data_IF_356983804647
#
_entry.id   IF_356983804647
#
_cell.length_a   1.000
_cell.length_b   1.000
_cell.length_c   1.000
_cell.angle_alpha   90.00
_cell.angle_beta   90.00
_cell.angle_gamma   90.00
#
_symmetry.space_group_name_H-M   'P 1'
#
loop_
_entity.id
_entity.type
_entity.pdbx_description
1 polymer ?
#
# COMPACT_ATOMS: atom_id res chain seq x y z
N UNK A 1 26.91 71.90 24.20
CA UNK A 1 27.18 71.24 24.78
C UNK A 1 26.61 70.63 26.05
N UNK A 2 26.53 69.20 26.35
CA UNK A 2 25.85 68.43 27.06
C UNK A 2 24.38 68.07 26.36
N UNK A 3 25.04 66.85 25.45
CA UNK A 3 24.09 65.74 25.38
C UNK A 3 22.33 65.45 26.66
N UNK A 4 21.46 65.29 26.09
CA UNK A 4 20.48 64.53 26.80
C UNK A 4 19.88 63.04 25.82
N UNK A 5 19.74 62.20 26.68
CA UNK A 5 19.25 60.65 25.68
C UNK A 5 18.10 60.54 26.49
N UNK A 6 17.21 59.86 25.76
CA UNK A 6 16.24 58.82 26.44
C UNK A 6 15.34 58.12 25.01
N UNK A 7 15.97 57.06 24.44
CA UNK A 7 15.40 56.68 23.55
C UNK A 7 14.19 55.63 24.61
N UNK A 8 12.66 55.76 24.24
CA UNK A 8 11.86 54.86 24.47
C UNK A 8 12.16 53.67 24.19
N UNK A 9 11.78 53.04 24.52
CA UNK A 9 11.89 51.16 24.32
C UNK A 9 10.58 50.93 24.04
N UNK A 10 9.48 50.67 23.10
CA UNK A 10 8.11 49.81 23.37
C UNK A 10 8.16 48.36 23.07
N UNK A 11 8.30 47.76 24.13
CA UNK A 11 8.23 46.15 24.08
C UNK A 11 6.97 45.74 23.58
N UNK A 12 6.27 45.59 22.92
CA UNK A 12 5.37 44.61 22.34
C UNK A 12 5.33 43.57 22.50
N UNK A 13 4.51 43.03 23.76
CA UNK A 13 4.26 41.75 24.27
C UNK A 13 3.27 41.27 23.06
N UNK A 14 2.84 40.64 22.31
CA UNK A 14 2.17 39.70 21.76
C UNK A 14 2.14 38.43 22.21
N UNK A 15 1.03 38.36 23.16
CA UNK A 15 0.44 37.56 23.87
C UNK A 15 -0.26 36.09 22.80
N UNK A 16 0.35 35.26 22.93
CA UNK A 16 -0.02 34.12 21.26
C UNK A 16 -1.03 33.04 22.35
N UNK A 17 -2.40 33.39 22.21
CA UNK A 17 -3.33 32.57 22.95
C UNK A 17 -3.14 31.60 21.69
N UNK A 18 -2.79 30.38 22.02
CA UNK A 18 -3.21 28.88 21.12
C UNK A 18 -3.78 28.47 21.98
N UNK A 19 -5.17 28.83 21.15
CA UNK A 19 -6.38 27.81 21.07
C UNK A 19 -6.21 26.46 21.41
N UNK A 20 -6.22 25.72 21.99
CA UNK A 20 -5.94 24.82 21.74
C UNK A 20 -7.07 23.44 21.90
N UNK A 21 -7.72 23.19 20.84
CA UNK A 21 -8.97 22.78 20.19
C UNK A 21 -8.84 21.09 20.70
N UNK A 22 -9.44 21.03 21.75
CA UNK A 22 -9.78 19.25 22.14
C UNK A 22 -10.18 18.88 21.21
N UNK A 23 -9.96 18.42 19.85
CA UNK A 23 -10.93 17.52 19.14
C UNK A 23 -10.84 15.89 20.26
N UNK A 24 -12.55 16.26 20.90
CA UNK A 24 -12.67 14.61 20.75
C UNK A 24 -13.32 14.00 19.91
N UNK A 25 -12.38 12.82 19.65
CA UNK A 25 -12.56 12.03 18.93
C UNK A 25 -13.47 11.01 19.42
N UNK A 26 -15.11 10.83 19.33
CA UNK A 26 -15.79 9.71 19.68
C UNK A 26 -15.74 8.77 18.93
N UNK A 27 -14.50 7.42 19.43
CA UNK A 27 -14.44 6.50 19.18
C UNK A 27 -15.66 5.74 19.42
N UNK A 28 -16.77 6.13 18.76
CA UNK A 28 -17.74 4.84 18.12
C UNK A 28 -17.29 3.64 18.28
N UNK A 29 -17.37 3.21 19.53
CA UNK A 29 -16.77 1.87 19.30
C UNK A 29 -18.29 0.90 18.66
N UNK A 30 -17.29 0.11 17.57
CA UNK A 30 -18.20 -0.82 17.01
C UNK A 30 -19.01 -1.51 17.03
N UNK A 31 -20.48 -1.64 17.55
CA UNK A 31 -21.20 -2.16 18.63
C UNK A 31 -22.33 -3.04 17.09
N UNK A 32 -21.79 -4.22 17.80
CA UNK A 32 -22.57 -4.76 16.98
C UNK A 32 -22.91 -5.14 15.45
N UNK A 33 -21.57 -6.10 15.23
CA UNK A 33 -21.65 -6.41 13.58
C UNK A 33 -21.18 -8.18 13.41
N UNK A 34 -22.67 -8.89 13.52
CA UNK A 34 -22.66 -10.13 12.60
C UNK A 34 -22.57 -10.33 11.57
N UNK A 35 -20.86 -9.45 11.10
CA UNK A 35 -20.85 -9.45 9.50
C UNK A 35 -19.40 -9.14 9.30
N UNK A 36 -18.83 -9.54 8.31
CA UNK A 36 -17.26 -8.95 7.97
C UNK A 36 -17.33 -7.55 7.46
N UNK A 37 -16.19 -6.87 7.29
CA UNK A 37 -15.80 -5.38 6.79
C UNK A 37 -14.41 -5.99 5.90
N UNK A 38 -14.27 -5.68 4.34
CA UNK A 38 -13.22 -6.17 3.50
C UNK A 38 -12.51 -4.24 3.32
N UNK A 39 -11.46 -4.70 3.87
CA UNK A 39 -10.49 -3.61 2.82
C UNK A 39 -9.82 -4.29 1.64
N UNK A 40 -9.44 -3.16 0.36
CA UNK A 40 -9.41 -4.31 -0.75
C UNK A 40 -8.45 -2.87 -1.67
N UNK A 41 -7.15 -3.38 -1.94
CA UNK A 41 -6.12 -2.28 -2.81
C UNK A 41 -5.98 -3.36 -3.90
N UNK A 42 -5.20 -2.16 -4.87
CA UNK A 42 -5.13 -2.86 -6.38
C UNK A 42 -3.93 -2.23 -6.43
N UNK A 43 -2.92 -2.88 -7.60
CA UNK A 43 -1.64 -2.29 -8.69
C UNK A 43 -2.34 -2.66 -9.87
N UNK A 44 -1.99 -1.82 -11.34
CA UNK A 44 -2.02 -1.70 -12.32
C UNK A 44 -0.35 -1.44 -12.64
N UNK A 45 -0.24 -2.20 -13.88
CA UNK A 45 1.14 -1.64 -14.69
C UNK A 45 0.76 -2.66 -16.09
N UNK A 46 1.26 -1.79 -17.38
CA UNK A 46 1.03 -2.22 -18.64
C UNK A 46 2.44 -2.50 -19.15
N UNK A 47 2.53 -3.04 -20.07
CA UNK A 47 3.69 -3.95 -21.01
C UNK A 47 3.11 -3.84 -22.35
N UNK A 48 4.24 -3.90 -23.31
CA UNK A 48 3.97 -4.45 -24.76
C UNK A 48 4.78 -6.04 -24.34
N UNK A 49 3.88 -7.15 -25.40
CA UNK A 49 3.69 -8.33 -24.87
C UNK A 49 4.23 -8.86 -26.81
N UNK A 50 4.47 -7.83 -27.58
CA UNK A 50 4.52 -8.44 -29.02
C UNK A 50 3.68 -8.14 -29.48
N UNK A 51 3.15 -8.38 -31.07
CA UNK A 51 2.47 -8.13 -31.93
C UNK A 51 1.50 -7.39 -31.30
N UNK A 52 1.98 -5.90 -31.23
CA UNK A 52 0.95 -4.78 -31.23
C UNK A 52 0.36 -5.07 -30.07
N UNK A 53 0.33 -5.93 -28.95
CA UNK A 53 -0.41 -5.81 -27.58
C UNK A 53 0.06 -5.42 -26.71
N UNK A 54 -1.00 -5.09 -25.50
CA UNK A 54 -0.50 -4.79 -24.46
C UNK A 54 -0.84 -5.49 -23.80
N UNK A 55 -0.11 -5.94 -22.37
CA UNK A 55 -0.04 -6.82 -21.52
C UNK A 55 -0.55 -5.74 -19.92
N UNK A 56 -1.95 -5.87 -19.40
CA UNK A 56 -2.41 -5.25 -18.52
C UNK A 56 -2.20 -6.33 -16.90
N UNK A 57 -1.71 -5.90 -16.21
CA UNK A 57 -1.42 -6.62 -15.43
C UNK A 57 -1.24 -6.03 -13.95
N UNK A 58 -1.27 -7.21 -12.55
CA UNK A 58 -0.59 -6.77 -11.20
C UNK A 58 -1.50 -7.22 -10.30
N UNK A 59 -1.65 -6.85 -8.86
CA UNK A 59 -2.31 -7.34 -8.14
C UNK A 59 -3.57 -6.79 -7.40
N UNK A 60 -4.44 -7.57 -7.09
CA UNK A 60 -5.56 -7.15 -6.16
C UNK A 60 -5.23 -8.06 -4.73
N UNK A 61 -5.27 -6.91 -3.58
CA UNK A 61 -4.94 -7.60 -2.22
C UNK A 61 -5.97 -7.26 -1.40
N UNK A 62 -7.01 -8.08 -0.59
CA UNK A 62 -8.04 -8.63 0.49
C UNK A 62 -7.67 -8.94 1.52
N UNK A 63 -8.37 -7.52 2.76
CA UNK A 63 -8.06 -8.11 3.67
C UNK A 63 -9.63 -8.03 4.18
N UNK A 64 -9.57 -8.73 5.30
CA UNK A 64 -11.11 -9.55 5.98
C UNK A 64 -10.60 -8.35 7.61
N UNK A 65 -10.57 -7.40 7.99
CA UNK A 65 -11.01 -6.59 9.34
C UNK A 65 -11.73 -7.51 9.94
N UNK A 66 -13.48 -8.29 9.52
CA UNK A 66 -14.15 -9.01 10.23
C UNK A 66 -13.92 -9.88 10.80
N UNK A 67 -14.50 -10.39 12.38
CA UNK A 67 -14.24 -11.86 12.97
C UNK A 67 -14.97 -12.95 12.40
N UNK A 68 -15.76 -12.78 11.37
CA UNK A 68 -16.25 -14.24 10.59
C UNK A 68 -15.85 -14.05 9.33
N UNK A 69 -15.62 -15.19 8.24
CA UNK A 69 -15.08 -15.79 7.01
C UNK A 69 -16.17 -14.89 6.04
N UNK A 70 -15.62 -14.16 4.85
CA UNK A 70 -16.57 -13.97 3.81
C UNK A 70 -17.44 -14.88 3.06
N UNK A 71 -18.31 -14.77 3.21
CA UNK A 71 -19.33 -15.37 2.53
C UNK A 71 -19.84 -14.60 1.02
N UNK A 72 -19.82 -15.41 -0.32
CA UNK A 72 -20.26 -15.26 -1.45
C UNK A 72 -19.21 -13.71 -2.49
N UNK A 73 -18.26 -14.22 -1.44
CA UNK A 73 -17.16 -13.42 -2.37
C UNK A 73 -16.90 -13.48 -4.20
N UNK A 74 -17.39 -12.19 -4.64
CA UNK A 74 -17.20 -12.54 -5.87
C UNK A 74 -16.01 -10.86 -6.38
N UNK A 75 -15.37 -11.28 -7.76
CA UNK A 75 -14.68 -10.04 -7.93
C UNK A 75 -15.00 -9.50 -9.32
N UNK A 76 -15.21 -8.66 -9.59
CA UNK A 76 -15.71 -8.42 -10.92
C UNK A 76 -14.31 -7.46 -11.36
N UNK A 77 -13.02 -7.45 -12.25
CA UNK A 77 -12.25 -6.31 -12.83
C UNK A 77 -12.22 -5.95 -13.81
N UNK A 78 -12.35 -5.02 -14.10
CA UNK A 78 -12.29 -4.31 -15.79
C UNK A 78 -11.32 -3.41 -15.80
N UNK A 79 -10.61 -3.29 -16.83
CA UNK A 79 -9.39 -2.57 -17.54
C UNK A 79 -10.48 -1.16 -18.07
N UNK A 80 -10.35 0.24 -17.52
CA UNK A 80 -10.91 1.06 -17.78
C UNK A 80 -9.92 1.91 -19.04
N UNK A 81 -10.25 3.39 -19.84
CA UNK A 81 -9.93 4.19 -20.30
C UNK A 81 -10.61 5.55 -20.47
N UNK A 82 -9.89 6.19 -20.94
CA UNK A 82 -10.70 7.83 -20.38
C UNK A 82 -10.33 8.57 -22.25
N UNK A 83 -12.32 8.69 -21.66
CA UNK A 83 -12.37 9.28 -23.62
C UNK A 83 -12.92 10.58 -22.98
N UNK A 84 -11.89 11.61 -23.30
CA UNK A 84 -12.72 13.55 -22.62
C UNK A 84 -12.63 13.21 -20.98
N UNK A 85 -14.01 13.21 -20.52
CA UNK A 85 -14.16 13.52 -19.15
C UNK A 85 -14.58 12.02 -18.10
N UNK A 86 -15.22 11.18 -19.88
CA UNK A 86 -15.96 10.07 -19.06
C UNK A 86 -14.78 8.57 -19.40
N UNK A 87 -14.74 7.69 -18.15
CA UNK A 87 -14.64 6.44 -18.32
C UNK A 87 -14.96 5.41 -18.89
N UNK A 88 -14.41 4.76 -20.13
CA UNK A 88 -15.10 3.80 -21.05
C UNK A 88 -14.64 2.44 -20.62
N UNK A 89 -15.55 1.27 -20.10
CA UNK A 89 -14.33 -0.06 -20.26
C UNK A 89 -14.40 -0.59 -21.24
N UNK A 90 -12.86 -1.04 -20.94
CA UNK A 90 -12.23 -2.46 -21.82
C UNK A 90 -12.53 -3.65 -21.34
N UNK A 91 -11.17 -4.65 -21.77
CA UNK A 91 -11.38 -6.13 -20.90
C UNK A 91 -11.40 -5.79 -19.57
N UNK A 92 -12.69 -6.95 -19.55
CA UNK A 92 -12.48 -8.10 -18.39
C UNK A 92 -11.68 -8.77 -17.42
N UNK A 93 -11.00 -8.97 -16.80
CA UNK A 93 -9.95 -10.09 -16.81
C UNK A 93 -10.64 -11.28 -15.87
N UNK A 94 -10.03 -12.39 -16.56
CA UNK A 94 -10.42 -13.17 -15.60
C UNK A 94 -9.70 -14.07 -14.63
N UNK A 95 -10.46 -14.06 -13.29
CA UNK A 95 -9.61 -14.47 -11.73
C UNK A 95 -10.24 -15.25 -11.38
N UNK A 96 -9.06 -16.30 -11.11
CA UNK A 96 -9.19 -17.38 -10.09
C UNK A 96 -9.15 -17.17 -8.47
N UNK A 97 -10.69 -16.50 -8.17
CA UNK A 97 -11.14 -16.20 -6.58
C UNK A 97 -11.12 -17.19 -5.92
N UNK A 98 -10.75 -16.97 -4.84
CA UNK A 98 -10.97 -18.16 -3.54
C UNK A 98 -12.40 -17.98 -3.06
N UNK A 99 -12.84 -19.00 -2.72
CA UNK A 99 -14.44 -19.14 -1.95
C UNK A 99 -14.40 -18.30 -1.36
N UNK A 100 -13.77 -18.07 -0.40
CA UNK A 100 -13.93 -17.22 0.73
C UNK A 100 -12.28 -16.33 1.29
N UNK A 101 -12.55 -15.23 1.97
CA UNK A 101 -11.55 -14.89 2.53
C UNK A 101 -11.37 -14.69 4.30
N UNK A 102 -10.57 -15.52 4.89
CA UNK A 102 -10.55 -16.36 5.98
C UNK A 102 -10.44 -14.79 7.72
N UNK A 103 -11.80 -14.85 8.01
CA UNK A 103 -12.00 -13.99 9.23
C UNK A 103 -10.61 -13.80 9.84
N UNK A 104 -11.07 -12.40 10.41
CA UNK A 104 -9.33 -11.91 11.38
C UNK A 104 -7.92 -12.23 11.10
N UNK A 105 -7.61 -12.38 9.38
CA UNK A 105 -6.80 -12.58 9.20
C UNK A 105 -5.05 -11.73 10.18
N UNK A 106 -5.37 -11.68 11.57
CA UNK A 106 -4.19 -10.72 11.59
C UNK A 106 -3.05 -10.99 12.33
N UNK A 107 -3.00 -12.28 11.38
CA UNK A 107 -1.14 -12.35 12.04
C UNK A 107 -0.61 -13.12 10.22
N UNK A 108 -1.65 -12.88 9.64
CA UNK A 108 -1.19 -13.17 7.93
C UNK A 108 -1.09 -12.24 7.00
N UNK A 109 -0.68 -12.54 6.04
CA UNK A 109 -0.84 -11.74 4.87
C UNK A 109 -2.27 -11.21 4.25
N UNK A 110 -2.22 -10.25 3.42
CA UNK A 110 -3.66 -10.40 2.81
C UNK A 110 -3.86 -11.22 1.93
N UNK A 111 -4.88 -11.80 0.80
CA UNK A 111 -4.92 -12.36 0.26
C UNK A 111 -4.37 -11.75 -1.10
N UNK A 112 -4.03 -12.29 -1.86
CA UNK A 112 -3.40 -11.60 -3.30
C UNK A 112 -3.62 -12.80 -3.90
N UNK A 113 -4.47 -11.75 -5.00
CA UNK A 113 -4.57 -11.95 -6.13
C UNK A 113 -3.92 -11.39 -7.83
N UNK A 114 -3.23 -11.94 -8.05
CA UNK A 114 -2.71 -11.63 -9.11
C UNK A 114 -3.34 -11.90 -10.66
N UNK A 115 -3.11 -10.65 -11.71
CA UNK A 115 -4.35 -10.63 -12.61
C UNK A 115 -3.64 -10.47 -13.89
N UNK A 116 -4.02 -10.76 -14.61
CA UNK A 116 -3.07 -10.69 -16.54
C UNK A 116 -4.52 -10.34 -17.63
N UNK A 117 -4.15 -9.63 -18.41
CA UNK A 117 -5.04 -10.28 -19.60
C UNK A 117 -3.86 -9.22 -20.71
N UNK A 118 -3.85 -9.69 -21.71
CA UNK A 118 -3.41 -9.40 -23.32
C UNK A 118 -4.73 -8.61 -24.13
N UNK A 119 -4.47 -7.43 -24.72
CA UNK A 119 -5.40 -6.96 -25.31
C UNK A 119 -4.76 -5.60 -26.04
N UNK A 120 -5.64 -5.53 -27.36
CA UNK A 120 -5.04 -4.30 -27.91
C UNK A 120 -4.93 -2.91 -26.88
N UNK A 121 -3.86 -1.91 -27.46
CA UNK A 121 -3.41 -0.90 -26.78
C UNK A 121 -4.56 0.10 -26.55
N UNK A 122 -4.98 0.46 -25.45
CA UNK A 122 -6.18 1.27 -25.11
C UNK A 122 -5.87 2.92 -25.45
N UNK A 123 -6.65 3.90 -25.67
CA UNK A 123 -6.27 5.32 -25.52
C UNK A 123 -5.82 6.05 -24.49
N UNK A 124 -5.20 7.12 -23.97
CA UNK A 124 -5.59 7.78 -23.46
C UNK A 124 -4.87 7.60 -21.59
N UNK A 125 -5.65 7.50 -20.70
CA UNK A 125 -5.36 7.19 -19.44
C UNK A 125 -5.70 6.15 -18.74
N UNK A 126 -5.38 5.25 -18.31
CA UNK A 126 -5.73 4.11 -18.47
C UNK A 126 -5.96 3.87 -16.51
N UNK A 127 -6.90 2.93 -16.40
CA UNK A 127 -6.98 2.25 -14.63
C UNK A 127 -7.59 1.02 -15.06
N UNK A 128 -7.36 0.34 -13.70
CA UNK A 128 -8.19 -0.71 -13.56
C UNK A 128 -9.10 -0.52 -12.20
N UNK A 129 -9.99 -1.20 -12.27
CA UNK A 129 -11.09 -1.21 -11.37
C UNK A 129 -11.66 -2.85 -10.96
N UNK A 130 -11.68 -2.71 -9.41
CA UNK A 130 -12.19 -4.27 -9.25
C UNK A 130 -13.27 -4.02 -8.56
N UNK A 131 -14.97 -4.06 -8.76
CA UNK A 131 -15.73 -4.53 -8.07
C UNK A 131 -15.84 -5.54 -7.20
N UNK A 132 -15.38 -5.67 -5.78
CA UNK A 132 -15.30 -6.15 -4.89
C UNK A 132 -16.91 -6.65 -4.13
N UNK A 133 -17.36 -7.83 -4.20
CA UNK A 133 -19.12 -7.75 -3.38
C UNK A 133 -18.47 -9.32 -2.42
N UNK A 134 -18.84 -9.44 -1.40
CA UNK A 134 -19.40 -10.26 -0.39
C UNK A 134 -20.99 -9.85 0.34
N UNK A 135 -21.64 -11.07 0.33
CA UNK A 135 -23.25 -11.57 1.19
C UNK A 135 -23.21 -11.09 2.35
N UNK A 136 -22.41 -11.36 3.31
CA UNK A 136 -22.51 -11.15 4.57
C UNK A 136 -21.43 -10.13 5.07
N UNK A 137 -21.35 -9.01 4.08
CA UNK A 137 -21.05 -7.34 4.88
C UNK A 137 -21.85 -7.01 5.95
N UNK A 138 -21.10 -6.54 6.91
CA UNK A 138 -21.10 -5.86 8.04
C UNK A 138 -22.27 -4.72 7.99
N UNK A 139 -23.49 -4.69 8.54
CA UNK A 139 -24.77 -3.81 8.33
C UNK A 139 -25.42 -3.97 6.61
N UNK A 140 -24.98 -5.32 6.20
CA UNK A 140 -25.72 -5.14 4.80
C UNK A 140 -26.21 -6.38 4.27
N UNK A 141 -26.57 -7.59 5.55
CA UNK A 141 -27.16 -9.02 4.82
C UNK A 141 -27.59 -9.55 3.78
N UNK A 142 -27.09 -10.36 2.87
CA UNK A 142 -27.80 -10.55 1.91
C UNK A 142 -27.99 -9.79 1.17
N UNK A 143 -27.04 -8.47 1.05
CA UNK A 143 -26.97 -7.44 0.17
C UNK A 143 -25.37 -7.20 -0.85
N UNK A 144 -25.20 -8.18 -1.41
CA UNK A 144 -23.77 -7.65 -2.60
C UNK A 144 -23.20 -6.71 -2.39
N UNK A 145 -21.91 -6.46 -1.43
CA UNK A 145 -21.63 -5.03 -0.76
C UNK A 145 -19.72 -5.48 -0.53
N UNK A 146 -18.98 -4.04 -1.13
CA UNK A 146 -17.88 -4.28 -0.70
C UNK A 146 -17.04 -3.35 -1.26
N UNK A 147 -15.37 -2.90 -1.23
CA UNK A 147 -14.97 -2.09 -1.39
C UNK A 147 -14.49 -2.26 -2.84
N UNK A 148 -14.38 -1.15 -3.60
CA UNK A 148 -14.00 -1.11 -5.10
C UNK A 148 -12.82 -0.22 -5.40
N UNK A 149 -11.77 -1.04 -5.47
CA UNK A 149 -10.58 -0.16 -5.55
C UNK A 149 -9.94 -0.01 -6.90
N UNK A 150 -9.28 1.44 -6.80
CA UNK A 150 -9.18 1.71 -8.32
C UNK A 150 -7.31 1.70 -8.44
N UNK A 151 -6.81 1.78 -9.69
CA UNK A 151 -5.34 2.08 -10.15
C UNK A 151 -5.31 3.02 -11.15
N UNK A 152 -4.52 3.47 -11.39
CA UNK A 152 -4.23 4.55 -12.89
C UNK A 152 -2.72 4.19 -12.92
N UNK A 153 -2.60 3.35 -13.93
CA UNK A 153 -1.89 3.60 -14.40
C UNK A 153 -0.60 5.12 -15.34
N UNK A 154 0.21 5.31 -14.75
CA UNK A 154 1.15 7.03 -14.85
C UNK A 154 2.55 6.65 -15.45
N UNK A 155 2.61 5.15 -16.10
CA UNK A 155 4.12 4.78 -16.64
C UNK A 155 4.03 5.11 -17.71
N UNK A 156 5.31 4.90 -18.63
CA UNK A 156 5.51 4.27 -20.04
C UNK A 156 5.24 2.87 -20.20
N UNK A 157 4.66 2.65 -21.49
CA UNK A 157 4.65 1.22 -21.61
C UNK A 157 5.69 0.75 -22.35
N UNK A 158 6.62 -0.36 -21.69
CA UNK A 158 7.50 -0.75 -22.16
C UNK A 158 7.34 -2.42 -22.86
N UNK A 159 8.50 -3.07 -23.45
CA UNK A 159 8.54 -4.03 -23.73
C UNK A 159 7.96 -4.67 -22.78
N UNK A 160 7.64 -6.19 -22.21
CA UNK A 160 7.30 -7.15 -21.30
C UNK A 160 8.57 -7.37 -20.53
N UNK A 161 9.51 -8.00 -21.41
CA UNK A 161 10.62 -8.65 -21.38
C UNK A 161 12.31 -7.60 -21.29
N UNK A 162 11.89 -6.09 -20.92
CA UNK A 162 12.56 -5.10 -20.72
C UNK A 162 12.34 -5.15 -19.28
N UNK A 163 11.20 -5.49 -18.34
CA UNK A 163 10.68 -4.84 -16.87
C UNK A 163 11.67 -6.02 -15.98
N UNK A 164 12.28 -7.24 -16.49
CA UNK A 164 12.90 -7.29 -15.47
C UNK A 164 15.02 -7.00 -16.01
N UNK A 165 15.02 -6.08 -16.08
CA UNK A 165 16.25 -5.57 -16.66
C UNK A 165 17.17 -5.36 -15.59
N UNK A 166 16.18 -4.87 -14.66
CA UNK A 166 17.37 -4.51 -13.36
C UNK A 166 16.75 -4.95 -12.15
N UNK A 167 18.37 -5.88 -11.64
CA UNK A 167 18.71 -6.74 -10.58
C UNK A 167 18.02 -7.65 -10.14
N UNK A 168 17.90 -7.95 -9.10
CA UNK A 168 16.64 -9.29 -8.22
C UNK A 168 16.78 -8.22 -7.01
N UNK A 169 15.25 -9.04 -6.21
CA UNK A 169 14.96 -8.58 -5.37
C UNK A 169 15.08 -9.38 -3.94
N UNK A 170 15.40 -8.93 -2.74
CA UNK A 170 16.10 -9.72 -1.46
C UNK A 170 14.38 -9.48 -0.48
N UNK A 171 14.24 -10.76 0.10
CA UNK A 171 13.53 -10.27 1.38
C UNK A 171 13.40 -9.26 2.77
N UNK A 172 12.66 -9.00 3.49
CA UNK A 172 13.01 -8.23 4.24
C UNK A 172 13.90 -9.08 5.49
N UNK A 173 14.19 -10.50 5.59
CA UNK A 173 14.95 -10.98 6.07
C UNK A 173 16.22 -11.03 5.80
N UNK A 174 16.46 -11.00 4.35
CA UNK A 174 18.32 -10.58 4.00
C UNK A 174 18.63 -9.20 4.49
N UNK A 175 17.70 -8.15 3.97
CA UNK A 175 18.13 -7.00 4.78
C UNK A 175 18.39 -6.59 6.29
N UNK A 176 17.35 -7.15 6.82
CA UNK A 176 17.35 -7.33 8.44
C UNK A 176 18.45 -7.52 9.63
N UNK A 177 18.25 -9.18 8.98
CA UNK A 177 19.22 -10.34 9.79
C UNK A 177 20.20 -10.80 9.10
N UNK A 178 20.48 -10.75 7.65
CA UNK A 178 21.34 -11.22 6.61
C UNK A 178 23.15 -10.38 7.49
N UNK A 179 24.07 -11.26 8.03
CA UNK A 179 25.25 -10.71 7.66
C UNK A 179 26.24 -9.93 7.41
N UNK A 180 26.68 -8.76 7.87
CA UNK A 180 27.41 -8.42 6.69
C UNK A 180 26.63 -7.13 5.47
N UNK A 181 25.34 -7.30 5.43
CA UNK A 181 24.92 -6.77 4.31
C UNK A 181 24.53 -5.28 4.13
N UNK A 182 25.79 -4.66 3.67
CA UNK A 182 25.39 -3.23 3.49
C UNK A 182 24.42 -2.46 2.96
N UNK A 183 23.69 -1.45 4.13
CA UNK A 183 22.27 -0.75 2.94
C UNK A 183 22.90 -0.36 1.59
N UNK A 184 22.09 0.40 0.95
CA UNK A 184 22.75 1.42 0.14
C UNK A 184 22.38 2.65 0.30
N UNK A 185 23.32 3.40 -0.05
CA UNK A 185 22.75 5.03 0.31
C UNK A 185 21.09 4.94 0.04
N UNK A 186 20.74 6.11 0.38
CA UNK A 186 20.92 7.07 1.55
C UNK A 186 20.36 6.04 3.04
N UNK A 187 20.10 5.13 2.68
CA UNK A 187 19.67 3.85 3.82
C UNK A 187 20.36 4.17 5.05
N UNK A 188 19.74 4.39 6.13
CA UNK A 188 21.01 4.04 7.00
C UNK A 188 19.89 3.36 8.45
N UNK A 189 20.51 2.02 8.92
CA UNK A 189 20.29 1.34 10.19
C UNK A 189 19.92 1.99 11.47
N UNK A 190 20.27 2.77 11.36
CA UNK A 190 20.46 3.41 12.70
C UNK A 190 19.44 5.18 13.03
N UNK A 191 19.53 5.35 11.53
CA UNK A 191 18.48 6.58 11.40
C UNK A 191 16.81 6.19 11.98
N UNK A 192 16.38 7.24 12.55
CA UNK A 192 15.18 7.44 13.09
C UNK A 192 14.08 6.64 11.63
N UNK A 193 13.27 6.08 11.80
CA UNK A 193 12.58 5.46 11.06
C UNK A 193 11.13 5.95 11.10
N UNK A 194 10.80 7.56 10.83
CA UNK A 194 9.49 8.25 10.72
C UNK A 194 9.07 8.61 11.91
N UNK A 195 7.42 8.57 12.14
CA UNK A 195 7.26 8.83 13.89
C UNK A 195 7.04 7.51 14.03
N UNK A 196 7.82 6.50 14.27
CA UNK A 196 7.63 5.30 15.40
C UNK A 196 8.51 5.53 16.57
N UNK A 197 9.62 6.14 16.43
CA UNK A 197 9.98 6.30 17.77
C UNK A 197 11.40 4.59 17.87
N UNK A 198 11.29 4.38 16.58
CA UNK A 198 12.26 3.61 16.73
C UNK A 198 13.14 3.83 15.72
N UNK A 199 14.44 2.77 15.38
CA UNK A 199 14.96 3.38 13.85
C UNK A 199 14.72 2.43 13.06
N UNK A 200 15.35 2.21 11.80
CA UNK A 200 15.06 1.51 10.65
C UNK A 200 15.25 -0.09 11.39
N UNK A 201 16.56 -0.60 11.59
CA UNK A 201 16.71 -1.54 12.33
C UNK A 201 15.64 -2.27 13.56
N UNK A 202 15.31 -1.00 14.46
CA UNK A 202 14.25 -1.08 15.40
C UNK A 202 13.66 -1.94 14.34
N UNK A 203 12.71 -1.15 13.47
CA UNK A 203 11.85 -1.47 12.96
C UNK A 203 11.67 -3.23 12.47
N UNK A 204 12.84 -3.27 11.63
CA UNK A 204 13.18 -4.93 11.34
C UNK A 204 13.05 -5.93 12.23
N UNK A 205 13.43 -5.18 13.61
CA UNK A 205 13.84 -6.00 14.30
C UNK A 205 12.13 -6.50 15.71
N UNK A 206 11.38 -5.24 14.98
CA UNK A 206 10.05 -5.61 15.94
C UNK A 206 9.59 -6.68 16.13
N UNK A 207 8.85 -7.36 16.77
CA UNK A 207 7.64 -8.46 16.15
C UNK A 207 6.47 -7.67 15.42
N UNK A 208 6.26 -7.73 14.49
CA UNK A 208 5.03 -7.40 14.33
C UNK A 208 3.57 -7.31 15.32
N UNK A 209 3.64 -8.30 16.18
CA UNK A 209 2.23 -8.87 16.46
C UNK A 209 1.39 -6.99 17.73
N UNK A 210 2.56 -6.46 17.70
CA UNK A 210 1.86 -5.08 18.50
C UNK A 210 1.15 -4.26 17.57
N UNK A 211 1.53 -4.37 16.58
CA UNK A 211 0.41 -3.01 15.77
C UNK A 211 0.80 -3.45 14.48
N UNK A 212 0.12 -4.40 14.08
CA UNK A 212 0.42 -5.48 12.37
C UNK A 212 0.49 -4.66 11.33
N UNK A 213 -1.10 -3.63 11.40
CA UNK A 213 -0.55 -3.24 10.15
C UNK A 213 0.37 -2.16 9.93
N UNK A 214 0.84 -1.64 11.24
CA UNK A 214 1.89 -0.65 10.54
C UNK A 214 3.06 -1.34 10.97
N UNK A 215 3.47 -1.97 11.37
CA UNK A 215 5.09 -2.43 11.38
C UNK A 215 4.96 -4.21 10.37
N UNK A 216 3.76 -4.21 9.70
CA UNK A 216 3.77 -5.20 8.57
C UNK A 216 4.39 -4.69 7.43
N UNK A 217 3.98 -3.17 7.17
CA UNK A 217 3.99 -2.49 6.34
C UNK A 217 5.31 -1.90 6.15
N UNK A 218 5.85 -1.19 7.31
CA UNK A 218 6.72 -0.79 7.66
C UNK A 218 8.08 -1.62 7.17
N UNK A 219 8.29 -3.38 8.05
CA UNK A 219 8.92 -3.85 7.34
C UNK A 219 9.16 -3.98 5.77
N UNK A 220 7.92 -4.18 5.36
CA UNK A 220 8.14 -4.77 3.94
C UNK A 220 8.54 -3.42 3.34
N UNK A 221 7.63 -2.70 3.69
CA UNK A 221 8.12 -0.71 2.76
C UNK A 221 10.04 -0.79 2.77
N UNK A 222 10.72 -1.16 4.27
CA UNK A 222 12.45 -0.97 4.03
C UNK A 222 12.77 -2.20 3.15
N UNK A 223 12.26 -3.28 3.08
CA UNK A 223 12.65 -3.97 2.61
C UNK A 223 12.66 -4.00 0.90
N UNK A 224 11.45 -3.21 -0.05
CA UNK A 224 10.89 -2.35 -0.95
C UNK A 224 12.08 -1.43 -1.76
N UNK A 225 12.52 -0.73 -0.15
CA UNK A 225 13.01 0.66 -0.80
C UNK A 225 14.46 0.17 -0.49
N UNK A 226 15.06 -0.72 -0.16
CA UNK A 226 16.49 -1.31 -0.14
C UNK A 226 16.81 -1.87 -1.23
N UNK A 227 15.54 -2.97 -1.81
CA UNK A 227 15.73 -3.76 -3.19
C UNK A 227 15.68 -2.35 -4.89
N UNK A 228 15.29 -1.55 -4.64
CA UNK A 228 14.87 -0.37 -5.74
C UNK A 228 16.47 0.63 -5.60
N UNK A 229 17.18 0.68 -4.02
CA UNK A 229 18.31 1.30 -4.04
C UNK A 229 19.62 0.51 -4.79
N UNK A 230 19.42 -0.95 -4.18
CA UNK A 230 20.05 -1.97 -5.27
C UNK A 230 19.91 -2.44 -6.50
N UNK A 231 19.34 -1.63 -7.62
CA UNK A 231 18.69 -1.73 -8.62
C UNK A 231 18.14 -2.78 -8.98
N UNK A 232 17.81 -2.98 -8.41
CA UNK A 232 16.17 -4.08 -8.59
C UNK A 232 14.79 -3.16 -9.15
N UNK A 233 14.64 -3.70 -10.45
CA UNK A 233 13.73 -2.88 -11.16
C UNK A 233 12.47 -2.93 -10.29
N UNK A 234 11.47 -1.73 -10.41
CA UNK A 234 10.49 -1.76 -9.80
C UNK A 234 9.26 -1.26 -10.45
N UNK A 235 8.27 -2.26 -11.14
CA UNK A 235 7.17 -1.87 -12.05
C UNK A 235 6.20 -0.95 -11.26
N UNK A 236 5.05 0.17 -12.36
CA UNK A 236 4.88 1.47 -11.74
C UNK A 236 3.82 0.79 -10.70
N UNK A 237 3.22 -0.16 -10.26
CA UNK A 237 2.35 -0.40 -9.26
C UNK A 237 3.09 -0.65 -8.46
N UNK A 238 4.23 -1.33 -7.85
CA UNK A 238 5.35 -1.11 -6.66
C UNK A 238 5.30 0.09 -6.87
N UNK A 239 6.07 0.92 -7.53
CA UNK A 239 6.53 2.27 -7.32
C UNK A 239 5.54 2.87 -6.56
N UNK A 240 4.32 2.92 -7.45
CA UNK A 240 2.95 3.66 -6.48
C UNK A 240 2.27 3.25 -4.92
N UNK A 241 3.08 2.10 -4.99
CA UNK A 241 2.32 1.23 -3.52
C UNK A 241 3.48 1.72 -2.46
N UNK A 242 4.97 1.81 -2.83
CA UNK A 242 6.23 2.74 -2.29
C UNK A 242 5.63 4.08 -1.86
N UNK A 243 5.57 4.43 -2.63
CA UNK A 243 4.86 6.24 -2.54
C UNK A 243 3.66 6.04 -1.40
N UNK A 244 2.70 5.62 -1.73
CA UNK A 244 1.11 6.27 -0.93
C UNK A 244 2.04 5.16 0.24
N UNK A 245 2.95 4.16 0.85
CA UNK A 245 3.02 3.71 2.13
C UNK A 245 4.33 4.97 2.66
N UNK A 246 5.25 5.59 1.87
CA UNK A 246 5.89 6.13 2.72
C UNK A 246 5.01 7.61 2.68
N UNK A 247 4.30 8.23 2.04
CA UNK A 247 3.43 9.54 2.65
C UNK A 247 2.26 8.93 4.09
N UNK A 248 2.00 7.52 3.66
CA UNK A 248 1.44 7.40 5.41
C UNK A 248 2.32 7.19 6.46
N UNK A 249 3.41 6.51 6.47
CA UNK A 249 4.16 6.58 7.23
C UNK A 249 4.81 7.73 7.46
N UNK A 250 5.37 8.86 6.59
CA UNK A 250 5.75 10.02 7.18
C UNK A 250 4.75 10.73 7.97
N UNK A 251 3.33 10.59 8.29
CA UNK A 251 2.47 11.47 9.30
C UNK A 251 1.49 10.58 9.78
N UNK A 252 2.02 9.14 10.05
CA UNK A 252 1.08 8.03 11.43
C UNK A 252 2.48 7.00 12.01
N UNK A 253 2.23 7.19 13.11
CA UNK A 253 2.87 6.65 14.35
C UNK A 253 1.91 5.05 14.43
N UNK A 254 2.66 4.04 14.99
CA UNK A 254 2.55 2.72 15.79
C UNK A 254 0.73 3.01 15.99
N UNK A 255 0.69 3.68 16.65
CA UNK A 255 -0.59 3.83 17.49
C UNK A 255 -2.17 3.70 16.87
N UNK A 256 -1.85 4.07 15.35
CA UNK A 256 -3.07 4.15 14.34
C UNK A 256 -3.37 2.53 14.18
N UNK A 257 -2.68 1.61 14.59
CA UNK A 257 -3.24 0.20 13.83
C UNK A 257 -2.59 -0.71 15.46
N UNK A 258 -3.24 -0.56 16.37
CA UNK A 258 -3.24 -0.51 17.99
C UNK A 258 -4.34 -1.56 17.96
N UNK A 259 -5.74 -1.22 17.48
CA UNK A 259 -6.67 -1.68 17.16
C UNK A 259 -6.94 -2.71 16.17
N UNK A 260 -7.51 -4.15 16.90
CA UNK A 260 -7.89 -5.16 16.36
C UNK A 260 -8.65 -5.00 14.71
N UNK A 261 -7.92 -5.89 14.02
CA UNK A 261 -9.36 -5.18 12.68
C UNK A 261 -7.98 -3.95 11.79
N UNK A 262 -7.79 -3.07 12.36
CA UNK A 262 -7.68 -2.03 12.07
C UNK A 262 -6.55 -1.92 10.58
N UNK A 263 -6.26 -0.77 9.82
CA UNK A 263 -5.23 -1.04 9.15
C UNK A 263 -5.92 -1.80 8.09
N UNK A 264 -6.23 -2.39 7.33
CA UNK A 264 -6.95 -3.23 6.29
C UNK A 264 -6.08 -2.56 5.26
N UNK A 265 -5.50 -1.26 4.61
CA UNK A 265 -5.32 -0.82 3.59
C UNK A 265 -3.76 -1.23 3.68
N UNK A 266 -3.10 -0.64 4.46
CA UNK A 266 -1.79 -0.65 5.58
C UNK A 266 -1.45 -2.24 5.07
N UNK A 267 -2.32 -3.34 5.49
CA UNK A 267 -1.98 -4.56 4.96
C UNK A 267 -1.95 -5.46 4.09
N UNK A 268 -3.37 -4.83 3.36
CA UNK A 268 -2.87 -4.76 1.72
C UNK A 268 -1.73 -4.36 1.10
N UNK A 269 -1.04 -3.33 1.35
CA UNK A 269 0.01 -2.27 0.91
C UNK A 269 1.47 -3.56 1.34
N UNK A 270 1.25 -4.20 2.51
CA UNK A 270 2.27 -4.84 2.78
C UNK A 270 2.34 -6.25 2.29
N UNK A 271 0.73 -6.45 1.61
CA UNK A 271 1.19 -7.64 1.03
C UNK A 271 1.31 -7.46 -0.59
N UNK A 272 1.40 -6.69 -0.50
CA UNK A 272 1.98 -5.88 -2.63
C UNK A 272 3.20 -6.08 -2.44
N UNK A 273 4.04 -5.02 -1.26
CA UNK A 273 5.12 -5.44 -1.40
C UNK A 273 5.61 -6.35 -1.16
N UNK A 274 4.87 -7.06 -0.10
CA UNK A 274 5.91 -8.78 0.08
C UNK A 274 5.98 -9.47 -0.88
N UNK A 275 5.33 -9.53 -2.19
CA UNK A 275 5.33 -10.16 -3.14
C UNK A 275 6.20 -9.58 -4.40
N UNK A 276 6.70 -8.24 -3.76
CA UNK A 276 7.96 -7.76 -4.36
C UNK A 276 8.97 -7.96 -4.33
N UNK A 277 9.50 -8.07 -2.79
CA UNK A 277 10.28 -8.46 -2.24
C UNK A 277 10.67 -9.96 -2.19
N UNK A 278 9.71 -10.62 -2.71
CA UNK A 278 10.12 -12.09 -2.81
C UNK A 278 10.12 -12.93 -4.11
N UNK A 279 10.13 -11.55 -5.07
CA UNK A 279 10.03 -11.86 -6.62
C UNK A 279 8.97 -12.35 -6.96
N UNK A 280 7.79 -12.62 -6.48
CA UNK A 280 6.53 -13.14 -7.15
C UNK A 280 5.69 -12.27 -7.57
N UNK A 281 5.93 -10.86 -7.45
CA UNK A 281 5.29 -9.88 -8.17
C UNK A 281 4.97 -9.96 -9.85
N UNK A 282 3.85 -9.72 -10.48
CA UNK A 282 4.16 -10.14 -11.89
C UNK A 282 4.78 -9.26 -12.44
N UNK A 283 5.67 -9.88 -13.20
CA UNK A 283 6.80 -8.97 -14.28
C UNK A 283 7.58 -8.35 -13.73
N UNK A 284 7.74 -8.26 -11.83
CA UNK A 284 9.02 -8.00 -11.13
C UNK A 284 10.28 -8.30 -11.40
N UNK A 285 11.12 -8.47 -10.84
CA UNK A 285 12.78 -8.59 -10.65
C UNK A 285 12.78 -9.85 -9.74
N UNK A 286 13.50 -10.51 -10.15
CA UNK A 286 13.42 -12.28 -10.05
C UNK A 286 14.03 -11.94 -8.30
N UNK A 287 13.34 -12.90 -7.57
CA UNK A 287 14.43 -12.90 -6.04
C UNK A 287 15.71 -13.37 -6.45
N UNK A 288 16.48 -13.20 -5.58
CA UNK A 288 17.92 -13.33 -5.67
C UNK A 288 18.13 -14.50 -4.74
N UNK A 289 18.99 -15.74 -4.70
CA UNK A 289 19.23 -16.68 -3.57
C UNK A 289 19.97 -16.20 -2.76
#
# INVERSE_FOLDING_TARGET
MMKDTRKLSRLFQATLLVASCLVTYDTALAQGKNGTTLAGYKTIDICAVGNGDWRYYGLITLWNEGAVNTEGLSIKDQIQYKTGTDWVGGPYVNLTVPSFIPAATTDGTATVIPYSVDNLPLPGTIRNVASITIMNHSGSLGIPKGPEPKATFLGDVKPCDSVDAGGCSYTQGYWGSKPNVVWPSPYDRSAMFYLSGLTWQGIMDSPVKSAPGYYQLAQQYIAAVLNVANNASAPQGVTSTISAAAAWLTVTSPVACSTKGSCGVQKDWAATLAKYNEGSYPSGPKHCE
#
